data_IF_254812564804
#
_entry.id   IF_254812564804
#
_cell.length_a   1.000
_cell.length_b   1.000
_cell.length_c   1.000
_cell.angle_alpha   90.00
_cell.angle_beta   90.00
_cell.angle_gamma   90.00
#
_symmetry.space_group_name_H-M   'P 1'
#
loop_
_entity.id
_entity.type
_entity.pdbx_description
1 polymer ?
#
# COMPACT_ATOMS: atom_id res chain seq x y z
N UNK A 1 41.75 57.15 -9.33
CA UNK A 1 41.86 55.92 -9.10
C UNK A 1 41.37 54.94 -8.07
N UNK A 2 40.24 54.71 -7.49
CA UNK A 2 39.19 54.57 -8.07
C UNK A 2 38.19 53.59 -6.67
N UNK A 3 37.18 54.15 -6.42
CA UNK A 3 36.56 53.37 -5.33
C UNK A 3 35.80 51.99 -6.21
N UNK A 4 36.03 50.76 -4.95
CA UNK A 4 35.23 49.87 -4.93
C UNK A 4 35.17 49.33 -3.66
N UNK A 5 33.64 49.48 -3.19
CA UNK A 5 32.81 48.56 -1.85
C UNK A 5 33.04 47.49 -3.20
N UNK A 6 32.96 46.67 -1.98
CA UNK A 6 32.16 45.37 -1.92
C UNK A 6 31.84 44.27 -1.34
N UNK A 7 30.70 44.66 -0.74
CA UNK A 7 29.46 43.91 0.86
C UNK A 7 30.07 42.51 0.18
N UNK A 8 30.32 41.76 0.88
CA UNK A 8 30.29 40.21 0.69
C UNK A 8 28.88 39.86 2.47
N UNK A 9 27.64 39.79 1.53
CA UNK A 9 26.45 39.61 2.29
C UNK A 9 26.66 38.27 2.41
N UNK A 10 27.41 37.48 3.39
CA UNK A 10 26.80 36.03 3.75
C UNK A 10 25.30 35.55 3.43
N UNK A 11 24.89 35.24 2.37
CA UNK A 11 23.41 35.01 2.43
C UNK A 11 23.45 33.53 3.05
N UNK A 12 22.91 33.56 4.54
CA UNK A 12 21.95 32.52 4.76
C UNK A 12 21.05 31.97 4.02
N UNK A 13 21.81 30.97 3.35
CA UNK A 13 20.76 30.11 2.85
C UNK A 13 20.06 29.57 3.52
N UNK A 14 18.98 30.01 4.10
CA UNK A 14 18.14 29.41 4.83
C UNK A 14 17.59 28.13 4.13
N UNK A 15 17.89 27.35 4.48
CA UNK A 15 17.05 26.18 3.84
C UNK A 15 15.66 26.51 4.60
N UNK A 16 14.59 26.06 3.50
CA UNK A 16 13.92 25.67 4.49
C UNK A 16 13.22 24.33 4.55
N UNK A 17 13.25 24.31 6.12
CA UNK A 17 12.34 23.22 6.86
C UNK A 17 11.79 22.78 6.24
N UNK A 18 11.62 21.73 5.73
CA UNK A 18 9.84 21.48 5.32
C UNK A 18 9.45 20.68 6.18
N UNK A 19 9.40 20.81 7.23
CA UNK A 19 8.82 19.91 8.62
C UNK A 19 7.13 20.16 8.01
N UNK A 20 6.47 18.90 7.71
CA UNK A 20 4.99 19.27 6.86
C UNK A 20 4.92 17.30 6.95
N UNK A 21 5.19 16.80 7.93
CA UNK A 21 5.01 15.47 8.45
C UNK A 21 4.17 14.65 9.82
N UNK A 22 3.77 16.03 10.59
CA UNK A 22 3.39 15.90 11.75
C UNK A 22 1.35 15.47 12.38
N UNK A 23 1.10 16.41 10.91
CA UNK A 23 -0.37 16.62 11.37
C UNK A 23 -1.67 15.83 10.35
N UNK A 24 -0.81 14.69 9.60
CA UNK A 24 -1.50 13.89 9.07
C UNK A 24 -2.09 12.61 10.26
N UNK A 25 -1.99 12.65 10.75
CA UNK A 25 -1.61 11.56 12.12
C UNK A 25 -3.24 11.56 12.07
N UNK A 26 -3.54 13.08 13.27
CA UNK A 26 -4.59 12.60 14.09
C UNK A 26 -6.06 12.78 13.54
N UNK A 27 -6.06 13.33 11.87
CA UNK A 27 -7.46 13.22 11.27
C UNK A 27 -7.82 12.25 10.85
N UNK A 28 -6.83 11.33 10.30
CA UNK A 28 -7.41 10.20 9.41
C UNK A 28 -7.32 8.87 10.19
N UNK A 29 -7.05 9.00 11.32
CA UNK A 29 -7.16 8.20 12.41
C UNK A 29 -8.50 7.77 13.12
N UNK A 30 -8.89 9.41 12.79
CA UNK A 30 -10.40 9.88 12.73
C UNK A 30 -11.89 9.40 11.74
N UNK A 31 -10.57 9.20 10.76
CA UNK A 31 -11.43 9.09 9.19
C UNK A 31 -10.83 8.81 8.55
N UNK A 32 -10.10 7.38 8.55
CA UNK A 32 -9.10 6.14 7.85
C UNK A 32 -9.45 6.36 6.28
N UNK A 33 -10.74 7.08 5.60
CA UNK A 33 -11.09 7.13 4.14
C UNK A 33 -10.90 8.40 3.47
N UNK A 34 -10.37 9.37 4.30
CA UNK A 34 -10.09 10.71 3.48
C UNK A 34 -9.72 10.64 2.37
N UNK A 35 -7.67 10.15 2.89
CA UNK A 35 -6.86 10.74 1.58
C UNK A 35 -6.14 8.77 1.41
N UNK A 36 -6.79 7.86 1.95
CA UNK A 36 -6.02 6.89 1.79
C UNK A 36 -5.39 6.36 0.31
N UNK A 37 -6.26 6.70 -0.70
CA UNK A 37 -5.01 6.65 -1.65
C UNK A 37 -4.28 7.42 -2.46
N UNK A 38 -3.71 8.15 -1.17
CA UNK A 38 -2.65 9.63 -2.00
C UNK A 38 -1.76 9.60 -1.21
N UNK A 39 -1.09 8.10 0.13
CA UNK A 39 -0.20 7.76 0.68
C UNK A 39 0.61 6.75 0.02
N UNK A 40 2.14 6.88 0.60
CA UNK A 40 3.09 6.56 0.13
C UNK A 40 2.83 5.63 0.89
N UNK A 41 3.48 3.63 0.45
CA UNK A 41 3.41 3.16 2.29
C UNK A 41 4.12 3.06 2.66
N UNK A 42 5.39 4.17 3.18
CA UNK A 42 5.98 4.57 4.44
C UNK A 42 4.95 5.62 4.83
N UNK A 43 4.20 6.09 4.36
CA UNK A 43 4.14 7.40 5.46
C UNK A 43 2.34 6.60 6.08
N UNK A 44 1.71 5.67 5.62
CA UNK A 44 0.79 4.42 5.65
C UNK A 44 1.53 3.66 6.93
N UNK A 45 2.55 3.35 6.78
CA UNK A 45 3.18 2.62 8.08
C UNK A 45 3.36 3.68 9.34
N UNK A 46 3.91 4.98 8.83
CA UNK A 46 3.91 5.82 9.90
C UNK A 46 2.15 6.30 10.48
N UNK A 47 1.28 6.38 9.84
CA UNK A 47 -0.25 6.36 10.51
C UNK A 47 -0.70 5.24 11.06
N UNK A 48 -0.54 3.85 10.72
CA UNK A 48 -0.22 2.60 11.56
C UNK A 48 0.36 2.49 12.77
N UNK A 49 1.59 3.10 12.94
CA UNK A 49 2.46 3.26 14.05
C UNK A 49 1.40 4.59 15.61
N UNK A 50 1.12 5.75 15.03
CA UNK A 50 0.35 6.75 15.24
C UNK A 50 -0.75 6.55 15.74
N UNK A 51 -1.84 5.70 14.93
CA UNK A 51 -3.17 5.47 15.58
C UNK A 51 -3.56 4.57 16.81
N UNK A 52 -4.16 4.88 17.98
CA UNK A 52 -4.04 4.19 18.54
C UNK A 52 -5.50 3.30 18.65
N UNK A 53 -6.51 3.23 17.58
CA UNK A 53 -7.29 1.98 17.38
C UNK A 53 -6.91 0.92 16.35
N UNK A 54 -6.45 -0.26 17.30
CA UNK A 54 -5.75 -1.52 16.43
C UNK A 54 -6.52 -1.84 15.41
N UNK A 55 -7.86 -1.47 14.85
CA UNK A 55 -8.50 -1.66 14.01
C UNK A 55 -8.02 -0.84 12.29
N UNK A 56 -8.01 0.08 13.08
CA UNK A 56 -7.42 1.43 12.44
C UNK A 56 -5.99 1.55 11.77
N UNK A 57 -5.14 0.88 12.75
CA UNK A 57 -3.59 1.24 12.40
C UNK A 57 -3.17 -0.04 11.69
N UNK A 58 -4.14 -1.40 12.02
CA UNK A 58 -4.12 -2.60 11.19
C UNK A 58 -4.23 -2.08 9.92
N UNK A 59 -5.05 -1.39 9.65
CA UNK A 59 -5.88 -0.94 8.34
C UNK A 59 -4.64 -0.24 7.62
N UNK A 60 -4.25 0.72 8.39
CA UNK A 60 -2.69 1.61 7.38
C UNK A 60 -2.11 0.16 7.11
N UNK A 61 -1.37 -0.46 7.84
CA UNK A 61 -0.10 -1.32 8.29
C UNK A 61 -0.72 -2.30 6.44
N UNK A 62 -2.01 -2.82 6.68
CA UNK A 62 -2.61 -3.94 5.73
C UNK A 62 -2.19 -2.99 4.08
N UNK A 63 -2.77 -1.85 4.31
CA UNK A 63 -2.76 -0.83 2.96
C UNK A 63 -1.21 -0.49 2.07
N UNK A 64 -0.11 -0.57 3.73
CA UNK A 64 0.81 -0.31 3.01
C UNK A 64 1.36 -1.47 2.38
N UNK A 65 1.61 -2.70 3.02
CA UNK A 65 2.30 -3.97 2.82
C UNK A 65 1.16 -4.16 1.57
N UNK A 66 0.25 -4.47 1.22
CA UNK A 66 -0.92 -4.40 -0.12
C UNK A 66 0.04 -3.85 -0.91
N UNK A 67 0.27 -2.57 -1.10
CA UNK A 67 1.02 -1.57 -2.09
C UNK A 67 2.34 -2.22 -2.31
N UNK A 68 2.95 -2.53 -1.32
CA UNK A 68 4.42 -2.81 -1.36
C UNK A 68 4.62 -4.66 -2.14
N UNK A 69 3.54 -5.15 -2.03
CA UNK A 69 3.18 -6.59 -2.56
C UNK A 69 2.82 -6.16 -4.20
N UNK A 70 2.16 -5.69 -4.82
CA UNK A 70 1.70 -5.07 -6.02
C UNK A 70 2.72 -4.51 -6.49
N UNK A 71 3.40 -3.90 -5.97
CA UNK A 71 5.33 -2.63 -6.67
C UNK A 71 5.99 -4.13 -6.94
N UNK A 72 6.58 -5.03 -5.87
CA UNK A 72 7.20 -6.38 -6.13
C UNK A 72 6.43 -7.01 -7.44
N UNK A 73 5.41 -7.56 -7.65
CA UNK A 73 4.57 -7.59 -9.10
C UNK A 73 4.64 -7.23 -9.90
N UNK A 74 5.00 -5.72 -10.00
CA UNK A 74 5.36 -5.06 -11.31
C UNK A 74 6.34 -5.28 -11.71
N UNK A 75 7.34 -5.49 -10.73
CA UNK A 75 8.97 -5.63 -10.82
C UNK A 75 9.15 -7.22 -11.75
N UNK A 76 8.59 -8.25 -10.97
CA UNK A 76 8.64 -9.52 -11.42
C UNK A 76 8.03 -9.18 -12.95
N UNK A 77 7.11 -8.85 -13.19
CA UNK A 77 6.29 -8.74 -14.36
C UNK A 77 7.67 -8.31 -16.07
N UNK A 78 8.08 -6.92 -15.06
CA UNK A 78 9.22 -6.09 -16.13
C UNK A 78 10.32 -7.23 -16.24
N UNK A 79 10.59 -8.32 -15.61
CA UNK A 79 11.45 -8.92 -15.62
C UNK A 79 11.11 -10.35 -16.46
N UNK A 80 9.96 -10.75 -16.15
CA UNK A 80 9.49 -12.06 -17.01
C UNK A 80 9.23 -11.31 -18.71
N UNK A 81 10.35 -11.92 -19.24
CA UNK A 81 10.67 -11.27 -20.90
C UNK A 81 10.09 -12.27 -22.40
N UNK A 82 9.33 -13.31 -21.71
CA UNK A 82 8.96 -14.45 -22.51
C UNK A 82 8.11 -15.54 -22.39
N UNK A 83 7.15 -15.45 -21.41
CA UNK A 83 5.88 -16.25 -21.00
C UNK A 83 4.82 -15.60 -20.89
N UNK A 84 3.02 -16.56 -21.39
CA UNK A 84 2.44 -15.86 -20.42
C UNK A 84 1.94 -15.50 -19.37
N UNK A 85 1.46 -14.37 -19.55
CA UNK A 85 1.75 -13.78 -17.73
C UNK A 85 0.24 -13.55 -17.29
N UNK A 86 0.56 -15.16 -16.41
CA UNK A 86 -0.41 -15.46 -15.29
C UNK A 86 -0.46 -14.08 -14.23
N UNK A 87 0.63 -13.67 -13.68
CA UNK A 87 0.83 -12.58 -12.57
C UNK A 87 0.40 -11.49 -12.91
N UNK A 88 0.66 -10.98 -13.83
CA UNK A 88 -0.38 -9.58 -14.54
C UNK A 88 -1.61 -9.59 -14.36
N UNK A 89 -2.35 -10.98 -14.60
CA UNK A 89 -3.77 -11.03 -14.41
C UNK A 89 -4.14 -10.91 -13.07
N UNK A 90 -3.14 -11.52 -12.34
CA UNK A 90 -3.87 -12.02 -10.94
C UNK A 90 -3.46 -10.75 -10.02
N UNK A 91 -2.07 -10.34 -10.51
CA UNK A 91 -2.05 -8.53 -9.84
C UNK A 91 -3.21 -7.53 -9.91
N UNK A 92 -4.22 -7.47 -11.58
CA UNK A 92 -5.27 -6.85 -11.69
C UNK A 92 -6.30 -7.42 -10.57
N UNK A 93 -6.19 -8.87 -10.70
CA UNK A 93 -7.77 -9.33 -9.81
C UNK A 93 -7.61 -8.52 -8.02
N UNK A 94 -6.55 -8.76 -7.52
CA UNK A 94 -5.99 -8.12 -6.60
C UNK A 94 -6.17 -6.69 -5.92
N UNK A 95 -6.26 -5.80 -7.32
CA UNK A 95 -6.22 -4.85 -7.42
C UNK A 95 -7.95 -4.54 -7.31
N UNK A 96 -8.49 -5.14 -7.97
CA UNK A 96 -9.85 -4.76 -8.30
C UNK A 96 -10.50 -5.46 -6.90
N UNK A 97 -10.04 -6.48 -6.27
CA UNK A 97 -11.08 -6.94 -5.28
C UNK A 97 -10.83 -6.28 -3.91
N UNK A 98 -9.25 -5.84 -3.67
CA UNK A 98 -9.21 -4.36 -2.69
C UNK A 98 -9.85 -3.09 -2.94
N UNK A 99 -9.88 -2.58 -3.87
CA UNK A 99 -10.86 -1.10 -4.54
C UNK A 99 -12.21 -1.63 -4.25
N UNK A 100 -12.66 -2.42 -4.55
CA UNK A 100 -14.28 -3.13 -3.87
C UNK A 100 -14.18 -3.46 -2.56
N UNK A 101 -13.32 -3.59 -2.25
CA UNK A 101 -13.60 -4.33 -0.83
C UNK A 101 -13.48 -2.32 0.17
N UNK A 102 -12.47 -1.81 -0.25
CA UNK A 102 -12.61 -0.27 0.09
C UNK A 102 -13.56 0.15 -0.26
N UNK A 103 -14.03 0.31 -1.41
CA UNK A 103 -15.60 1.13 -1.22
C UNK A 103 -16.79 0.48 -0.43
N UNK A 104 -16.81 -0.94 -0.31
CA UNK A 104 -17.88 -1.01 0.35
C UNK A 104 -17.59 -0.95 1.84
N UNK A 105 -16.24 -1.41 2.64
CA UNK A 105 -16.18 -0.83 3.91
C UNK A 105 -16.35 0.80 4.60
N UNK A 106 -15.86 1.54 3.03
CA UNK A 106 -16.29 3.49 3.51
C UNK A 106 -17.50 3.29 3.50
N UNK A 107 -18.23 2.94 2.47
CA UNK A 107 -20.25 3.24 2.64
C UNK A 107 -20.65 2.38 4.11
N UNK A 108 -20.22 1.31 4.38
CA UNK A 108 -20.41 0.72 5.55
C UNK A 108 -20.02 1.90 7.13
N UNK A 109 -18.75 2.46 7.02
CA UNK A 109 -18.07 2.85 7.80
C UNK A 109 -18.99 4.10 8.22
N UNK A 110 -19.44 5.45 6.85
CA UNK A 110 -20.13 5.87 6.45
C UNK A 110 -21.38 6.12 7.36
N UNK A 111 -22.23 4.55 7.60
CA UNK A 111 -23.41 4.44 8.14
C UNK A 111 -23.27 4.03 9.58
N UNK A 112 -22.58 4.61 9.57
CA UNK A 112 -21.72 3.50 11.64
C UNK A 112 -21.80 2.17 11.53
N UNK A 113 -21.63 1.46 10.91
CA UNK A 113 -21.48 0.33 10.68
C UNK A 113 -19.86 -0.14 11.53
N UNK A 114 -19.98 -0.53 12.75
CA UNK A 114 -18.97 -0.64 13.46
C UNK A 114 -17.66 -1.93 13.29
N UNK A 115 -18.40 -2.31 12.60
CA UNK A 115 -17.67 -4.04 11.97
C UNK A 115 -16.89 -4.01 10.38
N UNK A 116 -17.31 -2.51 10.21
CA UNK A 116 -16.15 -2.20 8.47
C UNK A 116 -15.15 -2.67 8.45
N UNK A 117 -14.40 -1.88 9.07
CA UNK A 117 -12.84 -1.71 9.23
C UNK A 117 -12.55 -2.90 9.60
N UNK A 118 -12.92 -3.95 10.45
CA UNK A 118 -12.55 -5.23 10.87
C UNK A 118 -12.51 -6.61 9.55
N UNK A 119 -13.88 -6.14 9.37
CA UNK A 119 -14.30 -6.68 7.67
C UNK A 119 -12.94 -6.67 6.67
N UNK A 120 -12.81 -5.26 6.57
CA UNK A 120 -11.74 -4.59 5.27
C UNK A 120 -10.63 -5.34 5.92
N UNK A 121 -9.86 -5.57 6.91
CA UNK A 121 -8.72 -5.80 7.32
C UNK A 121 -8.48 -7.28 6.90
N UNK A 122 -9.67 -8.15 7.21
CA UNK A 122 -9.80 -9.42 6.67
C UNK A 122 -9.81 -9.75 5.09
N UNK A 123 -10.02 -8.89 4.51
CA UNK A 123 -10.08 -8.82 3.11
C UNK A 123 -8.63 -8.98 2.71
N UNK A 124 -7.94 -7.93 3.20
CA UNK A 124 -6.66 -7.29 3.01
C UNK A 124 -5.64 -8.68 3.38
N UNK A 125 -5.67 -9.36 4.52
CA UNK A 125 -5.26 -10.72 5.09
C UNK A 125 -5.07 -11.45 4.32
N UNK A 126 -6.39 -12.00 3.96
CA UNK A 126 -6.72 -12.79 2.67
C UNK A 126 -6.03 -12.38 1.46
N UNK A 127 -6.03 -11.30 0.89
CA UNK A 127 -5.71 -10.58 -0.50
C UNK A 127 -4.07 -11.04 -0.25
N UNK A 128 -3.49 -10.36 0.47
CA UNK A 128 -1.74 -10.07 1.25
C UNK A 128 -1.18 -11.90 0.92
N UNK A 129 -2.07 -12.25 2.08
CA UNK A 129 -1.34 -14.20 1.97
C UNK A 129 -1.18 -14.57 0.26
N UNK A 130 -2.24 -14.56 -0.31
CA UNK A 130 -2.38 -15.11 -1.69
C UNK A 130 -1.26 -14.71 -2.39
N UNK A 131 -1.36 -13.09 -2.31
CA UNK A 131 -0.29 -12.56 -3.11
C UNK A 131 1.45 -13.19 -3.13
N UNK A 132 1.30 -13.55 -0.94
CA UNK A 132 3.03 -14.27 -0.88
C UNK A 132 2.67 -15.26 -1.21
N UNK A 133 1.44 -16.09 -1.67
CA UNK A 133 1.94 -17.37 -2.01
C UNK A 133 2.45 -17.30 -3.14
N UNK A 134 1.82 -16.64 -4.52
CA UNK A 134 1.89 -16.05 -5.63
C UNK A 134 3.31 -16.00 -6.27
N UNK A 135 3.75 -14.88 -5.07
CA UNK A 135 5.24 -14.37 -5.33
C UNK A 135 5.95 -15.45 -4.95
N UNK A 136 5.96 -16.16 -4.12
CA UNK A 136 6.90 -18.01 -3.76
C UNK A 136 6.53 -18.67 -4.84
N UNK A 137 5.63 -18.84 -5.55
CA UNK A 137 5.75 -19.65 -6.88
C UNK A 137 4.35 -20.97 -6.62
N UNK A 138 4.05 -20.64 -5.10
CA UNK A 138 3.12 -22.19 -4.84
C UNK A 138 1.99 -22.31 -5.47
N UNK A 139 1.33 -20.77 -6.57
CA UNK A 139 0.08 -21.25 -7.89
C UNK A 139 1.07 -22.53 -8.60
N UNK A 140 2.34 -22.08 -8.82
CA UNK A 140 2.48 -22.85 -10.20
C UNK A 140 2.76 -24.50 -9.34
N UNK A 141 3.14 -24.86 -8.17
CA UNK A 141 3.61 -26.13 -7.73
C UNK A 141 2.08 -26.83 -7.61
N UNK A 142 1.40 -26.07 -7.02
CA UNK A 142 -0.39 -26.73 -6.84
C UNK A 142 -0.71 -26.69 -8.41
N UNK A 143 -0.92 -26.36 -9.88
CA UNK A 143 -0.96 -26.91 -11.11
C UNK A 143 -0.35 -27.58 -11.38
N UNK A 144 0.96 -28.14 -10.81
CA UNK A 144 1.85 -29.19 -11.74
C UNK A 144 1.32 -30.05 -11.15
N UNK A 145 0.50 -30.47 -10.17
CA UNK A 145 0.24 -31.55 -9.00
C UNK A 145 -1.04 -32.01 -9.69
N UNK A 146 -2.16 -30.96 -10.45
CA UNK A 146 -3.12 -31.03 -10.65
C UNK A 146 -3.06 -31.69 -12.57
N UNK A 147 -1.79 -31.63 -13.05
CA UNK A 147 -1.49 -31.76 -14.55
C UNK A 147 -0.32 -33.18 -14.10
N UNK A 148 -0.40 -34.25 -13.47
CA UNK A 148 0.03 -35.68 -12.99
C UNK A 148 -1.37 -36.33 -13.66
N UNK A 149 -0.93 -37.05 -14.68
CA UNK A 149 -1.98 -38.03 -14.94
C UNK A 149 -2.02 -38.88 -14.06
N UNK A 150 -3.31 -39.35 -13.96
CA UNK A 150 -3.85 -40.05 -12.78
C UNK A 150 -2.80 -41.33 -13.31
N UNK A 151 -2.15 -42.50 -12.94
CA UNK A 151 -2.01 -43.61 -13.12
C UNK A 151 -3.10 -44.58 -13.52
N UNK A 152 -2.89 -45.20 -14.93
CA UNK A 152 -4.45 -46.04 -14.87
C UNK A 152 -4.37 -47.41 -14.05
#
# INVERSE_FOLDING_TARGET
MSYRILLILVVLSGLPIMSSSVMAGHNDCNNPFSHSSEYAPSQMRQLAENCGETAIANLFYNRAYHAELLQKFQVINRLQSHKPNHDLTHYHTQRMFIALSEAFAKRAWEKGEKGAIAELNKHYDRSIEIAEFQLKGYDVLAARQDSMPSNP
#
